data_IF_475300491443
#
_entry.id   IF_475300491443
#
_cell.length_a   1.000
_cell.length_b   1.000
_cell.length_c   1.000
_cell.angle_alpha   90.00
_cell.angle_beta   90.00
_cell.angle_gamma   90.00
#
_symmetry.space_group_name_H-M   'P 1'
#
loop_
_entity.id
_entity.type
_entity.pdbx_description
1 polymer ?
#
# COMPACT_ATOMS: atom_id res chain seq x y z
N UNK A 1 0.39 7.35 38.61
CA UNK A 1 0.35 5.90 37.66
C UNK A 1 -0.51 6.52 37.24
N UNK A 2 -1.43 7.27 35.59
CA UNK A 2 -2.26 8.03 35.19
C UNK A 2 -2.09 7.49 33.56
N UNK A 3 -3.00 6.03 33.87
CA UNK A 3 -3.17 6.02 32.16
C UNK A 3 -4.41 6.43 31.35
N UNK A 4 -3.73 7.52 30.14
CA UNK A 4 -4.26 8.27 29.69
C UNK A 4 -4.55 7.49 28.53
N UNK A 5 -5.77 6.69 28.33
CA UNK A 5 -6.28 5.96 27.19
C UNK A 5 -6.63 6.92 25.91
N UNK A 6 -5.86 6.95 25.14
CA UNK A 6 -6.53 8.16 23.67
C UNK A 6 -7.28 7.17 23.17
N UNK A 7 -8.67 7.27 23.36
CA UNK A 7 -9.79 6.70 22.49
C UNK A 7 -10.01 7.97 21.08
N UNK A 8 -9.61 6.73 20.30
CA UNK A 8 -9.89 7.05 19.05
C UNK A 8 -11.45 7.42 18.83
N UNK A 9 -11.77 8.48 18.62
CA UNK A 9 -12.98 8.59 18.27
C UNK A 9 -13.63 7.92 16.80
N UNK A 10 -13.72 6.78 16.60
CA UNK A 10 -13.97 6.68 15.09
C UNK A 10 -15.63 7.56 14.92
N UNK A 11 -14.99 8.33 14.00
CA UNK A 11 -15.67 9.13 13.10
C UNK A 11 -17.21 8.15 12.66
N UNK A 12 -18.31 8.58 13.25
CA UNK A 12 -19.26 7.86 12.22
C UNK A 12 -19.71 8.50 10.84
N UNK A 13 -20.08 7.61 10.27
CA UNK A 13 -20.29 7.71 8.55
C UNK A 13 -21.09 8.43 8.42
N UNK A 14 -20.57 9.33 7.45
CA UNK A 14 -21.08 11.24 7.31
C UNK A 14 -22.73 10.88 6.76
N UNK A 15 -23.00 9.73 6.01
CA UNK A 15 -24.08 9.02 5.74
C UNK A 15 -25.29 8.80 6.82
N UNK A 16 -24.93 8.76 8.35
CA UNK A 16 -25.58 8.91 9.24
C UNK A 16 -26.15 10.42 9.91
N UNK A 17 -25.62 11.33 8.85
CA UNK A 17 -25.61 12.38 9.44
C UNK A 17 -27.06 13.15 8.70
N UNK A 18 -27.43 13.01 7.84
CA UNK A 18 -28.45 13.11 6.24
C UNK A 18 -28.51 12.56 5.73
N UNK A 19 -29.95 12.56 5.46
CA UNK A 19 -30.65 11.55 4.91
C UNK A 19 -30.71 12.09 3.08
N UNK A 20 -30.58 13.18 3.19
CA UNK A 20 -30.88 14.05 2.00
C UNK A 20 -30.11 15.08 1.07
N UNK A 21 -28.76 15.62 1.72
CA UNK A 21 -27.81 15.76 1.12
C UNK A 21 -27.36 14.92 0.21
N UNK A 22 -26.82 14.72 -1.17
CA UNK A 22 -26.13 13.90 -1.57
C UNK A 22 -24.78 13.74 -1.48
N UNK A 23 -24.59 12.33 -1.26
CA UNK A 23 -22.77 12.42 -0.76
C UNK A 23 -22.10 11.51 -1.31
N UNK A 24 -20.99 11.97 -2.49
CA UNK A 24 -20.11 10.87 -2.55
C UNK A 24 -18.58 10.57 -2.41
N UNK A 25 -18.57 9.47 -1.65
CA UNK A 25 -17.64 8.85 -0.98
C UNK A 25 -16.72 8.10 -2.07
N UNK A 26 -14.92 7.69 -1.03
CA UNK A 26 -14.05 7.15 -1.70
C UNK A 26 -14.09 6.29 0.10
N UNK A 27 -13.78 5.01 -0.69
CA UNK A 27 -13.41 4.22 0.57
C UNK A 27 -12.94 2.58 -0.12
N UNK A 28 -12.05 2.23 0.97
CA UNK A 28 -11.34 0.87 0.71
C UNK A 28 -12.63 0.02 -0.23
N UNK A 29 -13.58 -0.11 0.75
CA UNK A 29 -14.95 -1.12 0.58
C UNK A 29 -15.82 -0.33 1.12
N UNK A 30 -16.71 0.38 0.23
CA UNK A 30 -17.94 1.29 0.37
C UNK A 30 -19.51 0.11 1.06
N UNK A 31 -19.03 -0.77 0.81
CA UNK A 31 -20.32 -2.13 1.33
C UNK A 31 -19.72 -2.30 2.80
N UNK A 32 -18.45 -2.78 3.07
CA UNK A 32 -17.85 -3.06 4.14
C UNK A 32 -17.62 -2.12 5.18
N UNK A 33 -17.54 -0.49 4.69
CA UNK A 33 -17.93 0.58 5.52
C UNK A 33 -18.81 0.81 6.17
N UNK A 34 -20.47 0.06 5.28
CA UNK A 34 -21.97 0.44 5.04
C UNK A 34 -21.95 1.42 5.10
N UNK A 35 -21.19 2.34 3.64
CA UNK A 35 -21.71 3.60 3.50
C UNK A 35 -22.75 3.13 2.19
N UNK A 36 -23.04 2.11 1.71
CA UNK A 36 -23.73 2.20 0.54
C UNK A 36 -24.22 0.41 0.94
N UNK A 37 -25.59 0.01 0.37
CA UNK A 37 -25.86 -1.53 0.62
C UNK A 37 -25.31 -2.14 -0.16
N UNK A 38 -25.10 -1.57 -1.49
CA UNK A 38 -24.20 -2.69 -2.71
C UNK A 38 -24.00 -1.33 -3.47
N UNK A 39 -22.61 -2.12 -4.52
CA UNK A 39 -22.04 -1.00 -5.54
C UNK A 39 -23.48 -0.71 -6.70
N UNK A 40 -24.34 -1.70 -7.18
CA UNK A 40 -24.90 -1.83 -8.19
C UNK A 40 -26.28 -0.84 -7.56
N UNK A 41 -26.72 -0.84 -6.02
CA UNK A 41 -27.75 -0.19 -5.76
C UNK A 41 -27.57 0.17 -4.12
N UNK A 42 -27.15 1.56 -3.99
CA UNK A 42 -25.94 2.41 -3.35
C UNK A 42 -27.40 2.25 -1.82
N UNK A 43 -28.77 2.47 -2.30
CA UNK A 43 -29.86 1.79 -1.51
C UNK A 43 -30.34 3.48 -0.87
N UNK A 44 -29.66 4.64 -0.79
CA UNK A 44 -29.46 6.01 -0.24
C UNK A 44 -29.44 7.23 -1.18
N UNK A 45 -28.74 7.68 -0.34
CA UNK A 45 -28.05 8.99 -0.33
C UNK A 45 -26.46 9.37 -0.48
N UNK A 46 -25.73 8.35 -0.30
CA UNK A 46 -24.33 7.96 -0.92
C UNK A 46 -24.33 7.15 -2.22
N UNK A 47 -23.30 7.79 -2.93
CA UNK A 47 -22.69 6.91 -3.82
C UNK A 47 -21.32 7.56 -3.89
N UNK A 48 -20.29 6.46 -4.59
CA UNK A 48 -18.51 6.42 -4.75
C UNK A 48 -18.06 5.34 -5.29
N UNK A 49 -16.84 5.32 -4.99
CA UNK A 49 -15.75 4.51 -5.24
C UNK A 49 -14.90 3.93 -4.41
N UNK A 50 -15.17 2.37 -4.48
CA UNK A 50 -14.26 1.33 -3.80
C UNK A 50 -12.76 1.27 -4.63
N UNK A 51 -11.50 1.64 -3.70
CA UNK A 51 -10.64 1.45 -4.12
C UNK A 51 -9.88 0.03 -4.04
N UNK A 52 -10.89 -1.04 -3.48
CA UNK A 52 -9.96 -2.00 -2.99
C UNK A 52 -8.73 -2.37 -2.46
N UNK A 53 -8.10 -1.54 -2.20
CA UNK A 53 -6.76 -1.26 -1.68
C UNK A 53 -6.65 -2.74 -1.09
N UNK A 54 -6.95 -3.08 0.18
CA UNK A 54 -6.73 -4.23 0.56
C UNK A 54 -6.46 -5.44 -0.10
N UNK A 55 -7.49 -5.33 -1.30
CA UNK A 55 -7.09 -6.99 -2.34
C UNK A 55 -5.86 -6.17 -3.07
N UNK A 56 -5.99 -5.36 -3.36
CA UNK A 56 -4.88 -4.76 -4.40
C UNK A 56 -3.11 -5.04 -4.09
N UNK A 57 -3.27 -4.41 -2.73
CA UNK A 57 -2.09 -4.40 -1.65
C UNK A 57 -1.51 -6.05 -1.70
N UNK A 58 -2.35 -6.91 -0.86
CA UNK A 58 -2.02 -8.39 -1.45
C UNK A 58 -1.47 -9.11 -2.58
N UNK A 59 -2.38 -8.45 -3.83
CA UNK A 59 -1.52 -8.81 -4.99
C UNK A 59 -0.35 -7.71 -5.63
N UNK A 60 0.21 -6.96 -5.17
CA UNK A 60 1.49 -5.74 -4.93
C UNK A 60 2.44 -6.92 -4.66
N UNK A 61 2.57 -7.65 -3.53
CA UNK A 61 2.90 -8.81 -2.75
C UNK A 61 3.69 -9.25 -3.76
N UNK A 62 2.24 -10.58 -4.48
CA UNK A 62 2.46 -10.83 -5.36
C UNK A 62 3.19 -11.02 -6.71
N UNK A 63 2.63 -9.35 -7.19
CA UNK A 63 3.40 -9.43 -8.41
C UNK A 63 4.99 -8.93 -7.82
N UNK A 64 5.60 -8.10 -6.82
CA UNK A 64 7.01 -8.20 -6.62
C UNK A 64 7.29 -9.25 -6.34
N UNK A 65 7.22 -10.26 -5.80
CA UNK A 65 7.93 -11.47 -5.53
C UNK A 65 8.02 -12.21 -7.20
N UNK A 66 7.16 -11.99 -8.26
CA UNK A 66 7.57 -12.14 -9.40
C UNK A 66 8.53 -11.53 -9.99
N UNK A 67 8.54 -10.29 -9.58
CA UNK A 67 9.48 -9.31 -10.27
C UNK A 67 11.45 -10.09 -9.85
N UNK A 68 11.09 -9.96 -8.11
CA UNK A 68 12.37 -10.37 -7.43
C UNK A 68 12.74 -11.61 -7.46
N UNK A 69 12.37 -12.81 -7.89
CA UNK A 69 11.79 -14.03 -7.40
C UNK A 69 12.55 -14.65 -6.37
N UNK A 70 14.05 -14.12 -5.99
CA UNK A 70 15.38 -14.42 -5.55
C UNK A 70 15.05 -13.96 -4.09
N UNK A 71 14.39 -12.87 -3.89
CA UNK A 71 14.15 -12.15 -2.52
C UNK A 71 13.24 -12.85 -1.64
N UNK A 72 13.97 -12.84 -0.46
CA UNK A 72 13.12 -13.54 0.84
C UNK A 72 12.54 -12.11 1.57
N UNK A 73 13.20 -11.27 1.75
CA UNK A 73 13.21 -10.53 3.11
C UNK A 73 12.21 -8.56 2.61
N UNK A 74 11.17 -8.77 2.01
CA UNK A 74 10.17 -7.72 2.08
C UNK A 74 10.22 -7.11 2.95
N UNK A 75 9.84 -5.60 2.80
CA UNK A 75 9.70 -4.31 3.26
C UNK A 75 8.59 -4.00 2.94
N UNK A 76 7.34 -3.16 3.76
CA UNK A 76 6.39 -2.83 4.01
C UNK A 76 6.56 -1.10 4.45
N UNK A 77 6.57 -0.13 3.30
CA UNK A 77 6.59 1.19 4.18
C UNK A 77 4.92 1.84 4.49
N UNK A 78 4.62 2.38 4.82
CA UNK A 78 3.47 2.02 5.71
C UNK A 78 2.88 3.76 6.52
N UNK A 79 2.14 4.26 6.04
CA UNK A 79 1.41 5.66 6.74
C UNK A 79 0.44 5.16 7.52
N UNK A 80 1.20 4.89 9.25
CA UNK A 80 0.03 4.22 10.42
C UNK A 80 -1.83 5.64 10.41
N UNK A 81 -1.92 6.44 9.96
CA UNK A 81 -2.72 7.45 9.90
C UNK A 81 -3.87 6.60 8.68
N UNK A 82 -3.24 6.18 7.62
CA UNK A 82 -3.99 5.62 6.52
C UNK A 82 -4.32 3.96 6.33
N UNK A 83 -3.57 3.59 7.22
CA UNK A 83 -3.70 1.71 7.10
C UNK A 83 -4.38 1.10 8.44
N UNK A 84 -5.28 0.19 7.55
CA UNK A 84 -5.78 -0.68 8.87
C UNK A 84 -5.44 -1.93 8.93
N UNK A 85 -5.68 -2.18 10.09
CA UNK A 85 -5.69 -3.72 10.69
C UNK A 85 -6.32 -4.61 9.74
N UNK A 86 -7.03 -4.77 8.69
CA UNK A 86 -7.30 -6.03 7.73
C UNK A 86 -6.46 -5.62 6.65
N UNK A 87 -5.70 -4.29 6.14
CA UNK A 87 -4.97 -4.53 4.89
C UNK A 87 -3.75 -5.18 5.79
N UNK A 88 -2.92 -4.81 6.65
CA UNK A 88 -1.73 -5.48 7.39
C UNK A 88 -1.42 -7.04 7.12
N UNK A 89 -2.70 -7.29 7.56
CA UNK A 89 -3.29 -8.68 7.75
C UNK A 89 -3.39 -9.45 6.90
N UNK A 90 -4.26 -9.11 5.76
CA UNK A 90 -4.10 -9.46 4.10
C UNK A 90 -2.88 -9.55 3.69
N UNK A 91 -1.91 -8.90 3.64
CA UNK A 91 0.00 -8.40 3.35
C UNK A 91 0.39 -9.76 4.13
N UNK A 92 0.17 -9.96 5.26
CA UNK A 92 1.02 -10.56 6.08
C UNK A 92 0.65 -11.95 5.64
N UNK A 93 -0.42 -12.30 5.75
CA UNK A 93 -1.30 -13.76 5.33
C UNK A 93 -0.58 -13.94 3.76
N UNK A 94 -0.41 -13.38 3.07
CA UNK A 94 -0.11 -13.53 1.53
C UNK A 94 1.34 -13.34 1.20
N UNK A 95 2.36 -12.58 1.95
CA UNK A 95 4.12 -12.68 2.20
C UNK A 95 4.20 -14.01 2.93
N UNK A 96 3.28 -14.32 4.23
CA UNK A 96 3.48 -15.90 4.83
C UNK A 96 3.37 -17.19 3.80
N UNK A 97 2.11 -17.27 2.58
CA UNK A 97 1.98 -17.64 1.45
C UNK A 97 2.73 -17.91 0.92
N UNK A 98 3.51 -17.02 0.27
CA UNK A 98 4.36 -16.67 -0.40
C UNK A 98 6.39 -17.13 0.22
N UNK A 99 6.11 -17.57 1.23
CA UNK A 99 7.33 -17.94 2.30
C UNK A 99 8.42 -16.70 2.05
N UNK A 100 7.61 -15.08 2.31
CA UNK A 100 8.49 -14.21 3.10
C UNK A 100 8.13 -13.95 3.74
N UNK A 101 9.56 -13.08 4.46
CA UNK A 101 9.47 -12.87 5.87
C UNK A 101 9.01 -10.77 5.65
N UNK A 102 8.38 -10.62 6.40
CA UNK A 102 7.84 -8.94 6.19
C UNK A 102 8.38 -8.10 7.23
N UNK A 103 9.35 -7.30 6.69
CA UNK A 103 9.54 -6.04 7.61
C UNK A 103 8.53 -4.68 7.50
N UNK A 104 7.71 -4.49 8.70
CA UNK A 104 6.54 -3.49 8.46
C UNK A 104 7.60 -2.09 8.75
N UNK A 105 8.02 -0.65 8.20
CA UNK A 105 8.62 0.39 9.21
C UNK A 105 7.04 1.57 8.57
N UNK A 106 6.86 2.16 9.75
CA UNK A 106 6.28 3.14 9.89
C UNK A 106 6.71 4.33 9.53
N UNK A 107 5.94 5.30 9.29
CA UNK A 107 6.04 6.95 8.74
C UNK A 107 5.18 7.77 8.87
N UNK A 108 5.22 9.43 9.36
CA UNK A 108 4.57 9.93 10.19
C UNK A 108 4.49 11.05 9.19
N UNK A 109 5.51 11.20 8.84
CA UNK A 109 6.13 12.90 8.35
C UNK A 109 7.39 12.09 7.06
N UNK A 110 7.28 13.40 5.91
CA UNK A 110 8.49 13.51 5.60
C UNK A 110 9.77 12.99 6.01
N UNK A 111 9.94 13.53 7.37
CA UNK A 111 11.15 13.84 8.08
C UNK A 111 11.98 12.35 8.27
N UNK A 112 10.81 11.51 8.46
CA UNK A 112 11.08 10.09 8.69
C UNK A 112 11.72 9.00 7.75
N UNK A 113 11.68 10.01 6.47
CA UNK A 113 11.74 8.67 5.36
C UNK A 113 13.32 8.37 5.19
N UNK A 114 14.53 9.09 5.30
CA UNK A 114 15.28 8.97 5.69
C UNK A 114 15.80 7.93 6.88
N UNK A 115 15.25 7.94 7.62
CA UNK A 115 15.42 6.94 8.85
C UNK A 115 14.46 5.90 8.70
N UNK A 116 13.44 5.81 7.88
CA UNK A 116 13.08 4.11 7.41
C UNK A 116 13.69 3.52 6.27
N UNK A 117 14.48 4.47 5.13
CA UNK A 117 14.89 3.79 4.65
C UNK A 117 16.55 3.43 5.03
N UNK A 118 16.92 3.92 5.48
CA UNK A 118 18.37 3.52 6.39
C UNK A 118 17.61 1.90 7.36
N UNK A 119 16.69 2.14 7.65
CA UNK A 119 16.37 1.00 8.83
C UNK A 119 16.27 0.13 7.86
N UNK A 120 15.18 0.16 6.51
CA UNK A 120 14.88 -0.64 5.92
C UNK A 120 16.39 -1.98 5.52
N UNK A 121 17.23 -0.72 5.10
CA UNK A 121 18.93 -1.03 4.54
C UNK A 121 19.39 -1.79 5.61
N UNK A 122 19.32 -1.51 7.09
CA UNK A 122 19.71 -2.47 8.14
C UNK A 122 19.17 -3.74 8.48
N UNK A 123 17.66 -3.88 7.97
CA UNK A 123 16.69 -5.07 8.18
C UNK A 123 17.30 -5.94 7.12
N UNK A 124 17.82 -5.38 5.95
CA UNK A 124 18.61 -6.43 4.99
C UNK A 124 17.26 -6.17 3.69
N UNK A 125 16.50 -5.58 3.71
CA UNK A 125 15.37 -5.66 3.14
C UNK A 125 16.10 -5.63 1.46
N UNK A 126 15.04 -6.39 0.62
CA UNK A 126 15.30 -6.53 -0.38
C UNK A 126 14.10 -6.42 -1.54
N UNK A 127 13.34 -6.04 -1.10
CA UNK A 127 11.74 -6.04 -2.21
C UNK A 127 11.16 -4.84 -0.83
N UNK A 128 10.71 -3.80 -1.66
CA UNK A 128 9.98 -2.72 -0.92
C UNK A 128 7.92 -2.67 -1.44
N UNK A 129 6.94 -2.72 -1.06
CA UNK A 129 5.61 -2.31 -1.06
C UNK A 129 5.52 -0.96 -0.34
N UNK A 130 5.65 0.34 -0.82
CA UNK A 130 4.68 1.35 -0.77
C UNK A 130 3.46 1.71 -0.50
N UNK A 131 2.85 1.26 0.64
CA UNK A 131 1.32 1.51 0.67
C UNK A 131 1.01 2.88 0.36
N UNK A 132 -0.02 2.50 -0.38
CA UNK A 132 -1.38 3.87 -1.06
C UNK A 132 -1.53 5.12 0.61
N UNK A 133 -0.93 6.12 0.68
CA UNK A 133 -1.52 7.15 1.26
C UNK A 133 -1.21 8.72 0.89
N UNK A 134 -2.32 9.73 1.61
CA UNK A 134 -1.71 10.69 1.08
C UNK A 134 -0.77 11.26 1.43
N UNK A 135 -0.04 10.86 2.55
CA UNK A 135 1.23 11.67 2.82
C UNK A 135 2.41 10.98 1.59
N UNK A 136 2.23 9.61 1.55
CA UNK A 136 2.81 8.95 0.76
C UNK A 136 2.79 9.38 -0.64
N UNK A 137 1.69 9.19 -1.35
CA UNK A 137 1.21 9.86 -2.71
C UNK A 137 2.03 11.51 -2.93
N UNK A 138 2.09 12.36 -1.81
CA UNK A 138 2.30 14.00 -1.87
C UNK A 138 3.38 13.79 -2.07
N UNK A 139 4.64 13.04 -1.51
CA UNK A 139 6.38 12.91 -1.49
C UNK A 139 6.80 11.77 -2.36
N UNK A 140 5.86 11.57 -3.66
CA UNK A 140 6.62 9.71 -4.56
C UNK A 140 7.78 9.98 -5.19
N UNK A 141 7.79 11.75 -5.47
CA UNK A 141 9.31 11.69 -6.18
C UNK A 141 10.40 11.64 -5.34
N UNK A 142 10.20 11.92 -3.71
CA UNK A 142 11.72 11.94 -2.64
C UNK A 142 11.03 10.32 -2.69
N UNK A 143 10.33 9.98 -2.13
CA UNK A 143 10.54 8.24 -2.30
C UNK A 143 11.05 7.57 -3.22
N UNK A 144 10.66 7.49 -4.52
CA UNK A 144 11.41 7.41 -5.38
C UNK A 144 12.97 7.71 -5.73
N UNK A 145 13.25 8.55 -5.25
CA UNK A 145 14.85 8.80 -5.22
C UNK A 145 15.45 8.18 -4.36
N UNK A 146 14.66 8.06 -3.30
CA UNK A 146 15.35 7.11 -2.07
C UNK A 146 15.40 5.48 -2.31
N UNK A 147 14.34 5.22 -3.04
CA UNK A 147 14.36 3.49 -3.65
C UNK A 147 15.30 3.78 -4.42
N UNK A 148 15.85 4.58 -5.48
CA UNK A 148 17.29 4.19 -6.60
C UNK A 148 18.45 4.38 -5.81
N UNK A 149 18.80 5.52 -4.87
CA UNK A 149 19.75 5.73 -3.65
C UNK A 149 19.61 4.31 -3.22
N UNK A 150 19.14 3.83 -2.47
CA UNK A 150 19.57 2.77 -2.03
C UNK A 150 19.29 1.03 -2.55
N UNK A 151 18.94 1.38 -3.96
CA UNK A 151 18.64 0.50 -5.17
C UNK A 151 18.16 -1.24 -4.53
N UNK A 152 17.01 -0.25 -3.67
CA UNK A 152 15.32 -1.31 -3.57
C UNK A 152 14.38 -1.36 -4.37
N UNK A 153 14.27 -2.39 -4.86
CA UNK A 153 13.65 -2.53 -5.75
C UNK A 153 12.21 -2.50 -5.31
N UNK A 154 10.87 -1.25 -5.84
CA UNK A 154 9.88 -1.21 -4.79
C UNK A 154 8.48 -1.01 -5.86
N UNK A 155 7.43 -1.19 -5.40
CA UNK A 155 6.27 -1.25 -5.82
C UNK A 155 5.33 -0.37 -4.92
N UNK A 156 4.22 0.06 -5.88
CA UNK A 156 3.70 1.44 -5.28
C UNK A 156 2.24 1.19 -6.10
N UNK A 157 1.41 2.12 -5.73
CA UNK A 157 -0.21 2.60 -6.28
C UNK A 157 0.16 3.37 -7.36
N UNK A 158 1.27 4.21 -6.94
CA UNK A 158 1.17 5.28 -7.63
C UNK A 158 1.84 5.30 -9.19
N UNK A 159 1.40 5.61 -10.20
CA UNK A 159 2.33 4.98 -11.90
C UNK A 159 3.41 6.49 -11.65
N UNK A 160 3.26 7.79 -11.32
CA UNK A 160 3.95 9.02 -11.22
C UNK A 160 5.38 8.49 -10.11
N UNK A 161 5.10 7.74 -9.33
CA UNK A 161 6.85 7.10 -8.38
C UNK A 161 7.38 6.42 -9.57
N UNK A 162 6.81 5.51 -10.52
CA UNK A 162 7.82 4.76 -11.20
C UNK A 162 7.87 6.06 -12.73
N UNK A 163 8.22 7.13 -12.89
CA UNK A 163 8.06 8.11 -13.76
C UNK A 163 8.90 9.31 -13.48
N UNK A 164 9.31 9.02 -11.70
CA UNK A 164 10.48 10.18 -11.50
C UNK A 164 12.06 9.83 -10.98
N UNK A 165 12.19 8.43 -11.16
CA UNK A 165 13.23 7.92 -10.65
C UNK A 165 14.17 6.53 -11.01
N UNK A 166 13.08 5.36 -11.70
CA UNK A 166 13.43 4.14 -11.91
C UNK A 166 14.46 4.45 -13.51
N UNK A 167 15.65 3.80 -13.08
CA UNK A 167 16.35 4.03 -15.02
C UNK A 167 15.78 2.99 -15.44
N UNK A 168 15.24 3.33 -16.87
CA UNK A 168 15.01 2.29 -17.47
C UNK A 168 15.68 0.86 -17.94
N UNK A 169 16.60 0.79 -17.45
CA UNK A 169 17.52 -0.48 -17.60
C UNK A 169 16.70 -1.58 -16.58
N UNK A 170 16.34 -0.98 -14.66
CA UNK A 170 15.73 -1.63 -14.16
C UNK A 170 14.25 -2.42 -14.79
N UNK A 171 13.47 -1.61 -15.38
CA UNK A 171 12.21 -1.92 -16.06
C UNK A 171 12.65 -2.73 -16.77
N UNK A 172 13.62 -2.67 -17.51
CA UNK A 172 14.07 -3.55 -18.68
C UNK A 172 14.49 -4.87 -17.99
N UNK A 173 14.84 -5.20 -16.91
CA UNK A 173 15.55 -6.19 -16.18
C UNK A 173 14.42 -6.97 -15.24
N UNK A 174 13.18 -6.17 -14.79
CA UNK A 174 12.54 -6.60 -14.34
C UNK A 174 10.82 -6.88 -15.32
N UNK A 175 11.01 -6.29 -16.55
CA UNK A 175 10.09 -6.96 -17.55
C UNK A 175 10.56 -7.70 -18.31
N UNK A 176 12.25 -8.28 -18.66
CA UNK A 176 12.37 -9.25 -18.94
C UNK A 176 12.11 -10.32 -18.23
N UNK A 177 11.85 -10.33 -16.90
CA UNK A 177 11.97 -11.47 -15.77
C UNK A 177 10.32 -11.80 -15.56
N UNK A 178 9.13 -11.01 -16.05
CA UNK A 178 8.10 -11.01 -16.45
C UNK A 178 7.67 -11.71 -17.54
N UNK A 179 8.55 -11.54 -18.26
CA UNK A 179 8.09 -12.01 -19.87
C UNK A 179 8.71 -13.54 -19.81
N UNK A 180 9.80 -13.43 -18.94
CA UNK A 180 10.18 -15.34 -19.02
C UNK A 180 9.54 -16.05 -18.32
N UNK A 181 8.74 -15.31 -17.09
CA UNK A 181 8.04 -16.46 -16.19
C UNK A 181 6.85 -16.60 -16.44
N UNK A 182 6.52 -15.49 -17.45
CA UNK A 182 5.18 -16.17 -18.46
C UNK A 182 5.33 -17.28 -19.55
N UNK A 183 6.50 -17.31 -20.21
CA UNK A 183 6.71 -18.62 -20.88
C UNK A 183 7.05 -19.37 -20.17
N UNK A 184 7.50 -19.76 -18.98
CA UNK A 184 7.81 -21.08 -18.51
C UNK A 184 6.52 -21.78 -17.54
N UNK A 185 5.36 -20.71 -18.13
CA UNK A 185 3.65 -21.25 -17.67
C UNK A 185 2.51 -21.91 -19.19
N UNK A 186 3.32 -22.08 -20.10
CA UNK A 186 2.29 -22.28 -21.17
C UNK A 186 3.24 -23.76 -21.83
#
# INVERSE_FOLDING_TARGET
>A
MSSSRSATRRRAPHNKQTSTIPIVAIADDLVAAGLVQSMTKPGGNTTGISILATELDAKKVEILKEIVPAARDFALLRDPASSTEVRLKAITEMARALGLELQTVDVESPADFAAAFATLRAGGAEALDILASPLLANFQHELGGLTLEYKLPAICQFREMGQGGMPRQLWRQAAGNVRDARRLRG
#
